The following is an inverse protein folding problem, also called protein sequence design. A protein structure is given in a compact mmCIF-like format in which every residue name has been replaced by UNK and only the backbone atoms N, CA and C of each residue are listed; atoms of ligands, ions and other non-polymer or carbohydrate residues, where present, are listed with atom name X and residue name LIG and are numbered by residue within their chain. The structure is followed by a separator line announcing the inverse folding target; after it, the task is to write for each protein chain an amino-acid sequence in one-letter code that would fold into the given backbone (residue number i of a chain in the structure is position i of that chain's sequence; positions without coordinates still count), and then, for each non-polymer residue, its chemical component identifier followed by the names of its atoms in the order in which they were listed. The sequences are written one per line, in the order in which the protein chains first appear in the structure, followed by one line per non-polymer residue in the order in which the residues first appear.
data_IF_906654817199
#
_entry.id   IF_906654817199
#
_cell.length_a   1.000
_cell.length_b   1.000
_cell.length_c   1.000
_cell.angle_alpha   90.00
_cell.angle_beta   90.00
_cell.angle_gamma   90.00
#
_symmetry.space_group_name_H-M   'P 1'
#
loop_
_entity.id
_entity.type
_entity.pdbx_description
1 polymer ?
#
# COMPACT_ATOMS: atom_id res chain seq x y z
N UNK A 1 4.81 -4.58 -18.71
CA UNK A 1 5.53 -5.54 -17.97
C UNK A 1 4.75 -6.59 -17.46
N UNK A 2 5.99 -8.06 -17.34
CA UNK A 2 5.33 -9.43 -17.23
C UNK A 2 5.70 -9.47 -15.53
N UNK A 3 4.49 -9.43 -15.16
CA UNK A 3 4.34 -9.65 -13.98
C UNK A 3 5.23 -11.02 -12.78
N UNK A 4 5.28 -12.06 -13.55
CA UNK A 4 6.05 -12.94 -13.31
C UNK A 4 7.44 -13.44 -12.94
N UNK A 5 7.97 -13.41 -11.34
CA UNK A 5 9.08 -12.98 -10.91
C UNK A 5 9.35 -11.76 -10.56
N UNK A 6 8.25 -10.73 -10.92
CA UNK A 6 8.49 -9.56 -9.73
C UNK A 6 8.31 -9.44 -8.97
N UNK A 7 9.03 -8.55 -7.70
CA UNK A 7 8.53 -8.36 -6.40
C UNK A 7 7.55 -6.92 -5.75
N UNK A 8 6.05 -6.54 -5.60
CA UNK A 8 5.77 -5.99 -5.24
C UNK A 8 5.66 -5.50 -4.15
N UNK A 9 5.30 -4.48 -3.57
CA UNK A 9 4.60 -3.77 -2.89
C UNK A 9 3.00 -3.47 -2.42
N UNK A 10 2.51 -3.72 -1.64
CA UNK A 10 1.37 -2.89 -2.12
C UNK A 10 0.43 -2.43 -0.73
N UNK A 11 0.56 -1.47 -0.62
CA UNK A 11 0.17 -1.30 0.82
C UNK A 11 -1.34 -0.77 0.57
N UNK A 12 -2.43 -0.64 1.66
CA UNK A 12 -3.57 -0.92 1.78
C UNK A 12 -4.05 -2.20 1.66
N UNK A 13 -3.24 -3.83 1.46
CA UNK A 13 -3.26 -4.74 0.67
C UNK A 13 -3.67 -5.82 1.75
N UNK A 14 -4.28 -5.92 2.34
CA UNK A 14 -4.76 -6.79 3.51
C UNK A 14 -6.72 -6.99 3.31
N UNK A 15 -7.27 -5.17 2.51
CA UNK A 15 -8.93 -4.96 2.48
C UNK A 15 -8.86 -4.83 1.11
N UNK A 16 -10.43 -5.33 0.49
CA UNK A 16 -10.59 -4.04 -0.33
C UNK A 16 -9.84 -4.02 -2.05
N UNK A 17 -9.74 -3.21 -2.35
CA UNK A 17 -9.28 -3.29 -3.74
C UNK A 17 -7.59 -3.69 -3.93
N UNK A 18 -7.16 -2.95 -2.50
CA UNK A 18 -5.02 -3.85 -2.10
C UNK A 18 -5.15 -5.04 -2.14
N UNK A 19 -6.16 -5.24 -1.27
CA UNK A 19 -6.26 -6.88 -1.06
C UNK A 19 -6.37 -7.96 -2.69
N UNK A 20 -7.05 -7.66 -2.82
CA UNK A 20 -7.58 -8.13 -4.45
C UNK A 20 -6.60 -8.00 -5.50
N UNK A 21 -5.72 -6.61 -5.50
CA UNK A 21 -4.73 -6.44 -6.35
C UNK A 21 -3.38 -7.32 -5.53
N UNK A 22 -3.58 -7.04 -4.62
CA UNK A 22 -2.21 -8.58 -3.79
C UNK A 22 -2.45 -9.87 -4.51
N UNK A 23 -3.91 -10.49 -4.69
CA UNK A 23 -3.89 -11.82 -5.14
C UNK A 23 -3.85 -11.96 -6.42
N UNK A 24 -4.56 -11.06 -6.96
CA UNK A 24 -4.01 -11.16 -8.75
C UNK A 24 -2.78 -10.67 -8.94
N UNK A 25 -1.88 -10.01 -8.80
CA UNK A 25 -0.34 -10.04 -8.64
C UNK A 25 0.63 -11.43 -8.19
N UNK A 26 -0.05 -11.93 -7.38
CA UNK A 26 0.68 -13.35 -6.46
C UNK A 26 0.08 -14.44 -7.77
N UNK A 27 -1.25 -14.12 -7.99
CA UNK A 27 -1.73 -15.05 -9.43
C UNK A 27 -0.92 -15.17 -10.22
N UNK A 28 -0.12 -14.62 -10.94
CA UNK A 28 0.29 -13.96 -12.12
C UNK A 28 2.05 -14.11 -11.71
N UNK A 29 2.53 -14.41 -10.33
CA UNK A 29 3.98 -14.94 -10.32
C UNK A 29 4.81 -14.11 -9.19
N UNK A 30 3.98 -12.64 -9.37
CA UNK A 30 4.76 -12.32 -8.06
C UNK A 30 5.10 -12.45 -7.13
N UNK A 31 6.23 -12.21 -6.32
CA UNK A 31 6.21 -12.38 -5.00
C UNK A 31 5.65 -10.86 -4.15
N UNK A 32 4.97 -10.90 -3.31
CA UNK A 32 4.04 -9.72 -3.08
C UNK A 32 3.70 -10.13 -1.56
N UNK A 33 4.64 -8.65 -1.40
CA UNK A 33 4.39 -8.09 0.22
C UNK A 33 3.10 -7.30 0.53
N UNK A 34 2.03 -7.75 1.38
CA UNK A 34 0.67 -6.55 1.45
C UNK A 34 1.35 -6.21 2.93
N UNK A 35 0.91 -5.01 2.58
CA UNK A 35 1.66 -4.08 3.86
C UNK A 35 0.14 -3.31 4.54
N UNK A 36 -0.06 -2.95 5.78
CA UNK A 36 -1.46 -2.42 6.37
C UNK A 36 -0.90 -2.09 7.97
N UNK A 37 -2.39 -1.33 8.37
CA UNK A 37 -1.92 -1.08 9.73
C UNK A 37 -2.20 -2.36 10.68
N UNK A 38 -3.06 -3.22 10.25
CA UNK A 38 -3.48 -4.39 10.31
C UNK A 38 -3.34 -5.53 9.51
N UNK A 39 -2.57 -6.14 9.61
CA UNK A 39 -2.26 -7.22 9.05
C UNK A 39 -2.89 -8.63 8.75
N UNK A 40 -3.74 -8.85 10.66
CA UNK A 40 -4.23 -9.84 10.92
C UNK A 40 -5.60 -9.89 10.27
N UNK A 41 -6.18 -8.74 9.79
CA UNK A 41 -7.12 -8.75 9.58
C UNK A 41 -7.66 -9.02 7.91
N UNK A 42 -6.31 -9.52 7.83
CA UNK A 42 -6.54 -10.12 5.95
C UNK A 42 -6.78 -11.56 6.12
N UNK A 43 -7.08 -12.23 7.10
CA UNK A 43 -7.36 -13.51 7.15
C UNK A 43 -6.49 -14.50 6.28
N UNK A 44 -6.84 -15.47 5.93
CA UNK A 44 -5.94 -16.52 4.75
C UNK A 44 -5.67 -15.60 3.25
N UNK A 45 -3.94 -16.08 3.22
CA UNK A 45 -4.02 -15.33 1.99
C UNK A 45 -3.18 -15.76 0.98
N UNK A 46 -3.34 -16.33 -0.18
CA UNK A 46 -2.44 -17.07 -1.17
C UNK A 46 -0.65 -17.14 -1.20
N UNK A 47 -0.50 -18.08 -1.35
CA UNK A 47 0.98 -18.40 -1.64
C UNK A 47 1.48 -17.29 -2.32
N UNK A 48 2.66 -16.70 -2.08
CA UNK A 48 3.06 -16.00 -3.03
C UNK A 48 2.95 -14.06 -2.03
N UNK A 49 2.03 -14.42 -1.32
CA UNK A 49 1.68 -12.95 -0.39
C UNK A 49 2.83 -12.79 1.45
N UNK A 50 3.20 -12.13 1.33
CA UNK A 50 3.52 -12.08 2.67
C UNK A 50 2.82 -10.89 3.42
N UNK A 51 2.56 -10.81 4.40
CA UNK A 51 2.13 -9.70 5.31
C UNK A 51 3.21 -9.07 5.96
N UNK A 52 2.60 -7.91 6.30
CA UNK A 52 3.70 -6.80 7.28
C UNK A 52 3.54 -5.63 7.54
N UNK A 53 3.16 -5.17 8.83
CA UNK A 53 2.73 -4.24 9.03
C UNK A 53 3.45 -3.08 9.08
N UNK A 54 2.96 -2.10 8.63
CA UNK A 54 3.05 -0.29 8.61
C UNK A 54 2.24 0.68 8.25
N UNK A 55 2.06 1.64 9.00
CA UNK A 55 1.25 2.78 8.72
C UNK A 55 1.69 3.71 7.69
N UNK A 56 1.15 3.77 6.72
CA UNK A 56 1.54 4.71 4.99
C UNK A 56 1.89 6.45 5.89
N UNK A 57 1.06 6.81 7.19
CA UNK A 57 1.28 7.97 7.79
C UNK A 57 2.81 8.16 8.77
N UNK A 58 3.56 7.22 9.03
CA UNK A 58 5.00 6.43 9.66
C UNK A 58 5.79 6.66 8.98
N UNK A 59 6.69 8.04 8.66
CA UNK A 59 7.59 7.85 7.93
C UNK A 59 8.85 7.31 8.09
N UNK A 60 9.54 7.27 9.13
CA UNK A 60 10.68 6.17 9.62
C UNK A 60 10.46 4.56 9.35
N UNK A 61 9.19 4.50 9.68
CA UNK A 61 8.99 2.98 9.86
C UNK A 61 8.42 2.19 8.15
N UNK A 62 7.81 3.00 7.41
CA UNK A 62 8.15 3.15 5.84
C UNK A 62 9.61 3.54 5.12
N UNK A 63 10.09 3.81 5.47
CA UNK A 63 11.97 3.93 5.40
C UNK A 63 12.62 2.55 5.33
N UNK A 64 12.52 2.14 6.44
CA UNK A 64 12.68 0.76 7.24
C UNK A 64 12.40 -0.37 6.50
N UNK A 65 11.14 -0.06 5.98
CA UNK A 65 10.04 -1.26 5.34
C UNK A 65 11.08 -1.68 3.67
N UNK A 66 10.95 -0.10 3.30
CA UNK A 66 11.61 0.18 1.96
C UNK A 66 12.76 -0.43 1.80
N UNK A 67 14.19 -0.08 3.12
CA UNK A 67 15.33 -0.69 2.64
C UNK A 67 15.12 -2.39 2.78
N UNK A 68 14.45 -2.76 3.79
CA UNK A 68 14.41 -4.42 3.88
C UNK A 68 13.54 -5.44 2.73
N UNK A 69 13.05 -4.62 2.03
CA UNK A 69 12.50 -5.01 0.80
C UNK A 69 12.87 -4.47 -0.34
N UNK A 70 13.75 -4.22 -0.67
CA UNK A 70 14.22 -3.51 -1.83
C UNK A 70 15.43 -4.52 -2.50
N UNK A 71 15.52 -4.79 -3.63
CA UNK A 71 14.89 -4.22 -4.72
C UNK A 71 13.13 -4.37 -5.01
N UNK A 72 12.63 -3.43 -5.69
CA UNK A 72 10.92 -3.92 -5.76
C UNK A 72 10.79 -3.45 -7.29
N UNK A 73 9.84 -4.30 -8.00
CA UNK A 73 9.38 -3.92 -9.19
C UNK A 73 7.97 -3.26 -9.66
N UNK A 74 6.97 -3.56 -8.53
CA UNK A 74 6.24 -2.85 -8.54
C UNK A 74 5.57 -2.48 -6.76
N UNK A 75 5.26 -0.50 -7.08
CA UNK A 75 5.06 -0.36 -6.06
C UNK A 75 3.08 -0.34 -5.66
N UNK A 76 2.51 -0.32 -5.28
CA UNK A 76 0.53 -0.14 -5.07
C UNK A 76 0.99 0.70 -4.02
N UNK A 77 -0.51 2.10 -4.42
CA UNK A 77 -0.45 2.97 -2.77
C UNK A 77 -2.14 2.39 -2.50
N UNK A 78 -3.09 1.56 -2.24
CA UNK A 78 -4.55 2.05 -1.96
C UNK A 78 -4.81 1.54 -0.41
N UNK A 79 -4.12 2.00 0.72
CA UNK A 79 -3.96 2.55 2.10
C UNK A 79 -4.64 4.13 1.68
N UNK A 80 -5.98 3.69 2.88
CA UNK A 80 -6.86 5.12 3.14
C UNK A 80 -5.98 6.17 4.09
N UNK A 81 -5.16 5.59 4.96
CA UNK A 81 -4.39 6.42 6.00
C UNK A 81 -5.10 6.67 7.12
N UNK A 82 -6.23 6.85 6.71
CA UNK A 82 -7.15 7.89 8.17
C UNK A 82 -8.28 7.45 7.99
N UNK A 83 -9.48 7.97 9.10
CA UNK A 83 -10.95 7.64 8.51
C UNK A 83 -11.79 8.78 7.96
N UNK A 84 -12.32 8.32 6.82
CA UNK A 84 -12.70 9.17 5.93
C UNK A 84 -13.82 9.77 6.18
N UNK A 85 -14.50 11.01 6.27
CA UNK A 85 -15.58 11.88 6.29
C UNK A 85 -16.47 11.57 4.74
N UNK A 86 -17.41 11.09 4.97
CA UNK A 86 -18.52 10.91 4.36
C UNK A 86 -19.68 11.17 4.73
N UNK A 87 -20.65 11.78 3.54
CA UNK A 87 -22.08 12.85 3.17
C UNK A 87 -21.73 14.24 2.74
N UNK A 88 -23.10 14.70 3.15
CA UNK A 88 -23.47 16.12 2.90
C UNK A 88 -22.22 17.12 3.28
N UNK A 89 -21.46 17.94 2.69
CA UNK A 89 -20.90 18.66 3.25
C UNK A 89 -21.04 20.03 3.99
N UNK A 90 -22.17 20.32 4.07
CA UNK A 90 -23.12 21.43 4.79
C UNK A 90 -23.27 20.83 6.11
N UNK A 91 -23.25 19.42 6.32
CA UNK A 91 -23.32 18.92 7.61
C UNK A 91 -22.11 17.59 7.79
N UNK A 92 -21.04 17.67 7.04
CA UNK A 92 -20.04 16.97 7.26
C UNK A 92 -18.93 17.46 8.59
N UNK A 93 -18.77 16.39 9.46
CA UNK A 93 -17.33 16.62 10.42
C UNK A 93 -16.20 17.37 10.14
N UNK A 94 -15.58 18.70 10.55
CA UNK A 94 -14.70 18.94 9.72
C UNK A 94 -13.05 18.37 9.82
N UNK A 95 -13.71 17.65 11.73
CA UNK A 95 -12.20 16.87 11.62
C UNK A 95 -11.88 16.03 10.49
N UNK A 96 -13.02 15.10 10.53
CA UNK A 96 -13.53 14.02 9.56
C UNK A 96 -12.69 14.49 8.34
N UNK A 97 -13.29 15.66 7.97
CA UNK A 97 -12.71 15.76 6.66
C UNK A 97 -11.44 16.11 6.18
N UNK A 98 -10.90 16.97 7.46
CA UNK A 98 -8.99 16.91 7.60
C UNK A 98 -8.60 15.96 7.17
N UNK A 99 -8.51 14.85 8.15
CA UNK A 99 -8.58 13.56 8.21
C UNK A 99 -8.74 12.60 6.89
N UNK A 100 -9.73 12.62 5.92
CA UNK A 100 -9.72 12.39 4.57
C UNK A 100 -8.37 12.75 3.49
N UNK A 101 -7.54 13.49 3.87
CA UNK A 101 -6.58 13.99 2.96
C UNK A 101 -5.24 12.92 3.77
N UNK A 102 -5.13 12.36 4.81
CA UNK A 102 -4.43 10.91 5.29
C UNK A 102 -3.59 10.36 3.80
N UNK A 103 -4.95 10.09 2.91
CA UNK A 103 -4.89 9.41 1.98
C UNK A 103 -3.59 10.39 0.94
N UNK A 104 -4.01 11.31 0.65
CA UNK A 104 -3.21 12.27 -0.39
C UNK A 104 -1.51 11.71 0.48
N UNK A 105 -1.57 12.59 1.72
CA UNK A 105 -0.01 12.01 2.85
C UNK A 105 0.25 10.80 2.53
N UNK A 106 -0.21 9.73 2.68
CA UNK A 106 0.23 8.23 2.20
C UNK A 106 0.72 8.45 0.56
N UNK A 107 -0.03 8.57 -0.28
CA UNK A 107 0.47 8.75 -1.67
C UNK A 107 1.94 9.56 -1.82
N UNK A 108 2.10 10.48 -0.91
CA UNK A 108 3.47 11.46 -0.92
C UNK A 108 4.63 10.51 -0.58
N UNK A 109 4.19 10.03 0.73
CA UNK A 109 5.13 9.15 1.63
C UNK A 109 5.08 7.88 0.47
N UNK A 110 4.06 7.19 0.18
CA UNK A 110 4.86 6.28 -0.55
C UNK A 110 5.73 6.32 -1.82
N UNK A 111 5.28 7.47 -2.20
CA UNK A 111 6.66 7.55 -3.36
C UNK A 111 7.60 8.45 -3.36
N UNK A 112 7.54 9.34 -2.48
CA UNK A 112 9.08 10.09 -1.82
C UNK A 112 9.75 8.85 -1.47
N UNK A 113 9.42 7.75 -0.29
CA UNK A 113 10.17 7.41 0.26
C UNK A 113 10.61 5.88 -0.48
N UNK A 114 9.59 5.15 -1.38
CA UNK A 114 9.77 4.14 -2.23
C UNK A 114 10.32 3.91 -3.16
N UNK A 115 10.73 5.10 -4.11
CA UNK A 115 10.98 5.11 -5.60
C UNK A 115 12.55 5.07 -5.49
N UNK A 116 13.61 5.76 -4.32
CA UNK A 116 14.68 5.07 -4.89
C UNK A 116 15.13 3.80 -4.26
N UNK A 117 14.25 2.69 -3.85
CA UNK A 117 14.42 1.66 -3.74
C UNK A 117 13.92 0.46 -4.91
N UNK A 118 12.99 1.02 -5.54
CA UNK A 118 12.40 0.75 -6.80
C UNK A 118 13.88 0.00 -7.43
N UNK A 119 13.43 -0.69 -8.54
CA UNK A 119 14.31 -1.75 -9.58
C UNK A 119 14.36 -0.60 -10.86
N UNK A 120 15.33 -0.60 -11.70
CA UNK A 120 15.20 0.15 -12.94
C UNK A 120 13.95 -0.08 -13.89
N UNK A 121 12.73 0.56 -14.33
CA UNK A 121 11.66 0.32 -14.96
C UNK A 121 10.39 -0.38 -13.92
N UNK A 122 10.69 -0.07 -12.62
CA UNK A 122 9.97 -0.22 -12.04
C UNK A 122 8.56 0.85 -12.33
N UNK A 123 7.29 0.35 -11.53
CA UNK A 123 6.14 0.97 -11.84
C UNK A 123 5.52 1.03 -10.33
N UNK A 124 4.44 2.12 -10.58
CA UNK A 124 3.96 2.86 -9.39
C UNK A 124 2.56 2.81 -9.52
N UNK A 125 1.62 2.47 -8.75
CA UNK A 125 -0.21 2.71 -9.44
C UNK A 125 -0.15 3.60 -7.58
N UNK A 126 -1.49 4.86 -8.03
CA UNK A 126 -1.98 5.10 -7.05
C UNK A 126 -3.20 4.73 -7.02
N UNK A 127 -4.31 4.36 -6.21
CA UNK A 127 -5.57 4.11 -6.22
C UNK A 127 -6.37 4.71 -5.72
#
# INVERSE_FOLDING_TARGET
MKVNGKKALVFGGTSGIGLATAKELASLGAEVTAVSRNPEKAGDVPEGVTLRQCDVRDREAMSQLFQECAPFDILVSAATGGDRAIGPFLQMDMDGYQTSFDKLWGYANVVRFGTEHMSENGTIVLV
#
